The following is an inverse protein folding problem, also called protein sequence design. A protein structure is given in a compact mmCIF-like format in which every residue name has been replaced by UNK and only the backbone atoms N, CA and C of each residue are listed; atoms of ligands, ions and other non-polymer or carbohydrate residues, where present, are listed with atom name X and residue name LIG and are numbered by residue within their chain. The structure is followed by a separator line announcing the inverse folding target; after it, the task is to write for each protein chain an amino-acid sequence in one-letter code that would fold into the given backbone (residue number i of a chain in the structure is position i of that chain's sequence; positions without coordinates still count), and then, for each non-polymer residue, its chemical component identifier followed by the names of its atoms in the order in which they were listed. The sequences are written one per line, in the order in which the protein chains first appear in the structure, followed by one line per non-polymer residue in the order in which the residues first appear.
data_IF_962858144642
#
_entry.id   IF_962858144642
#
_cell.length_a   1.000
_cell.length_b   1.000
_cell.length_c   1.000
_cell.angle_alpha   90.00
_cell.angle_beta   90.00
_cell.angle_gamma   90.00
#
_symmetry.space_group_name_H-M   'P 1'
#
loop_
_entity.id
_entity.type
_entity.pdbx_description
1 polymer ?
#
# COMPACT_ATOMS: atom_id res chain seq x y z
N UNK A 1 7.41 15.67 6.33
CA UNK A 1 6.62 14.52 7.08
C UNK A 1 6.66 13.14 6.20
N UNK A 2 8.35 12.02 6.94
CA UNK A 2 8.28 11.11 6.34
C UNK A 2 7.64 10.07 6.09
N UNK A 3 6.62 9.99 5.68
CA UNK A 3 5.24 9.06 5.51
C UNK A 3 5.36 7.65 4.45
N UNK A 4 4.78 6.88 4.47
CA UNK A 4 3.92 5.85 3.64
C UNK A 4 5.40 6.07 2.61
N UNK A 5 4.75 7.41 1.73
CA UNK A 5 5.16 7.90 0.62
C UNK A 5 6.50 8.09 0.06
N UNK A 6 7.28 8.07 1.03
CA UNK A 6 8.76 8.57 1.19
C UNK A 6 9.44 7.42 0.89
N UNK A 7 9.06 5.97 0.98
CA UNK A 7 9.81 4.66 0.62
C UNK A 7 10.25 4.20 0.00
N UNK A 8 11.33 3.91 -0.40
CA UNK A 8 12.01 3.67 -1.47
C UNK A 8 11.44 1.90 -1.70
N UNK A 9 11.60 1.14 -2.87
CA UNK A 9 11.49 0.17 -3.35
C UNK A 9 11.44 -0.98 -2.67
N UNK A 10 12.29 -1.38 -1.96
CA UNK A 10 12.93 -2.12 -1.06
C UNK A 10 12.54 -2.08 0.21
N UNK A 11 12.36 -1.08 0.66
CA UNK A 11 11.62 -0.25 2.21
C UNK A 11 10.25 -0.78 1.70
N UNK A 12 9.79 -0.72 1.03
CA UNK A 12 8.40 -0.82 0.90
C UNK A 12 8.10 -2.79 0.87
N UNK A 13 8.95 -3.04 -0.10
CA UNK A 13 8.69 -4.86 -0.07
C UNK A 13 9.39 -5.54 0.99
N UNK A 14 10.27 -4.91 1.69
CA UNK A 14 10.39 -5.14 3.16
C UNK A 14 9.72 -4.94 4.38
N UNK A 15 8.76 -4.32 4.33
CA UNK A 15 7.74 -3.95 5.01
C UNK A 15 6.65 -5.06 5.41
N UNK A 16 6.99 -5.59 6.54
CA UNK A 16 6.03 -6.91 6.84
C UNK A 16 4.44 -6.23 6.96
N UNK A 17 3.87 -7.71 7.05
CA UNK A 17 2.13 -7.73 6.87
C UNK A 17 1.67 -7.21 8.10
N UNK A 18 2.25 -7.22 9.27
CA UNK A 18 1.74 -6.65 10.93
C UNK A 18 1.79 -5.02 10.48
N UNK A 19 2.87 -4.78 9.92
CA UNK A 19 2.64 -3.09 9.98
C UNK A 19 1.82 -2.45 9.04
N UNK A 20 2.01 -3.23 7.78
CA UNK A 20 0.76 -2.98 6.37
C UNK A 20 -0.55 -3.09 6.82
N UNK A 21 -0.96 -4.21 8.25
CA UNK A 21 -2.15 -4.26 8.59
C UNK A 21 -2.14 -2.84 9.94
N UNK A 22 -1.39 -2.66 10.17
CA UNK A 22 -0.99 -1.39 11.14
C UNK A 22 -1.53 0.10 10.68
N UNK A 23 -1.30 0.47 9.27
CA UNK A 23 -1.79 1.55 9.17
C UNK A 23 -3.13 2.17 8.63
N UNK A 24 -2.99 3.28 9.06
CA UNK A 24 -4.42 3.85 8.67
C UNK A 24 -4.84 4.36 7.43
N UNK A 25 -6.47 4.62 7.34
CA UNK A 25 -6.58 4.50 6.35
C UNK A 25 -5.94 5.83 5.65
N UNK A 26 -5.66 6.69 5.74
CA UNK A 26 -5.30 8.26 5.76
C UNK A 26 -3.94 8.29 5.07
N UNK A 27 -3.11 6.94 5.99
CA UNK A 27 -1.99 6.87 5.30
C UNK A 27 -1.76 5.74 4.14
N UNK A 28 -2.64 5.01 3.90
CA UNK A 28 -2.95 4.21 3.07
C UNK A 28 -3.15 5.08 1.53
N UNK A 29 -4.67 5.55 1.70
CA UNK A 29 -4.68 6.65 0.64
C UNK A 29 -3.79 7.24 0.53
N UNK A 30 -2.54 7.90 0.92
CA UNK A 30 -1.21 8.50 0.77
C UNK A 30 -0.33 8.42 0.35
N UNK A 31 -0.65 6.67 -0.06
CA UNK A 31 0.40 5.45 -0.76
C UNK A 31 0.45 6.29 -2.22
N UNK A 32 1.75 6.31 -2.83
CA UNK A 32 1.44 6.96 -4.40
C UNK A 32 0.92 5.95 -5.04
N UNK A 33 0.45 5.66 -6.35
CA UNK A 33 0.34 4.70 -7.57
C UNK A 33 1.38 3.65 -7.82
N UNK A 34 2.24 4.65 -8.00
CA UNK A 34 4.03 4.31 -8.21
C UNK A 34 4.32 3.00 -6.65
N UNK A 35 4.01 3.66 -5.42
CA UNK A 35 4.19 2.42 -4.82
C UNK A 35 3.37 1.52 -5.04
N UNK A 36 2.23 1.74 -4.97
CA UNK A 36 1.12 0.44 -4.92
C UNK A 36 1.85 -0.17 -6.77
N UNK A 37 2.04 -0.11 -7.22
CA UNK A 37 2.40 -1.37 -7.74
C UNK A 37 3.87 -2.09 -7.61
N UNK A 38 4.31 -1.66 -6.39
CA UNK A 38 5.64 -1.86 -6.05
C UNK A 38 5.35 -3.40 -4.73
N UNK A 39 3.88 -3.32 -4.05
CA UNK A 39 3.34 -4.20 -3.19
C UNK A 39 3.14 -5.17 -3.60
N UNK A 40 3.77 -6.24 -2.28
CA UNK A 40 3.74 -7.55 -2.81
C UNK A 40 2.52 -8.37 -2.88
N UNK A 41 1.88 -9.22 -3.09
CA UNK A 41 0.50 -10.21 -2.93
C UNK A 41 0.08 -10.32 -1.69
N UNK A 42 1.32 -10.67 -0.63
CA UNK A 42 1.10 -10.63 0.65
C UNK A 42 0.85 -9.34 1.43
N UNK A 43 1.60 -8.77 1.12
CA UNK A 43 1.03 -7.44 1.69
C UNK A 43 -0.42 -6.42 0.99
N UNK A 44 -0.56 -6.85 0.06
CA UNK A 44 -1.91 -6.58 -0.31
C UNK A 44 -2.94 -7.34 0.63
N UNK A 45 -3.00 -8.83 0.52
CA UNK A 45 -3.60 -10.12 1.59
C UNK A 45 -3.49 -9.45 2.95
N UNK A 46 -2.50 -8.67 3.15
CA UNK A 46 -2.54 -8.31 4.80
C UNK A 46 -3.54 -7.18 5.06
N UNK A 47 -3.80 -6.20 4.04
CA UNK A 47 -4.50 -5.24 4.20
C UNK A 47 -5.59 -5.39 4.81
N UNK A 48 -6.59 -4.76 5.69
CA UNK A 48 -7.63 -4.41 6.58
C UNK A 48 -8.85 -4.23 5.55
N UNK A 49 -9.84 -4.59 5.71
CA UNK A 49 -10.91 -4.36 4.88
C UNK A 49 -11.56 -2.24 5.05
N UNK A 50 -10.98 -1.80 6.40
CA UNK A 50 -11.24 -0.73 6.50
C UNK A 50 -10.09 0.32 5.47
N UNK A 51 -9.15 -0.49 4.99
CA UNK A 51 -8.01 -0.12 4.50
C UNK A 51 -8.14 -0.11 2.88
N UNK A 52 -8.93 -0.97 2.33
CA UNK A 52 -9.30 -1.37 0.84
C UNK A 52 -10.30 -0.20 0.89
N UNK A 53 -10.99 -0.18 1.52
CA UNK A 53 -12.56 0.67 1.64
C UNK A 53 -11.85 2.27 1.62
N UNK A 54 -10.36 2.60 1.53
CA UNK A 54 -9.67 3.98 1.58
C UNK A 54 -9.51 3.64 0.15
N UNK A 55 -8.96 3.06 -0.77
CA UNK A 55 -8.52 3.37 -2.29
C UNK A 55 -9.36 3.55 -2.77
N UNK A 56 -8.96 4.60 -3.94
CA UNK A 56 -9.85 4.99 -4.96
C UNK A 56 -9.41 4.44 -6.35
N UNK A 57 -10.05 4.56 -7.12
CA UNK A 57 -9.92 3.75 -8.58
C UNK A 57 -8.48 3.50 -9.05
N UNK A 58 -7.17 4.79 -8.91
CA UNK A 58 -6.24 5.08 -9.19
C UNK A 58 -5.42 3.93 -8.59
N UNK A 59 -5.77 4.06 -7.23
CA UNK A 59 -4.68 3.03 -6.73
C UNK A 59 -5.21 1.51 -6.76
N UNK A 60 -6.56 0.75 -7.01
CA UNK A 60 -7.02 -0.10 -7.55
C UNK A 60 -6.54 -0.81 -9.27
N UNK A 61 -6.46 0.48 -9.62
CA UNK A 61 -5.60 0.46 -11.23
C UNK A 61 -4.33 -0.29 -11.09
N UNK A 62 -3.25 0.29 -9.82
CA UNK A 62 -2.17 -0.19 -9.87
C UNK A 62 -1.72 -0.53 -9.35
N UNK A 63 -3.18 -1.99 -8.67
CA UNK A 63 -2.58 -3.07 -8.22
C UNK A 63 -2.95 -4.04 -9.50
N UNK A 64 -4.06 -3.74 -10.03
CA UNK A 64 -4.05 -4.38 -11.32
C UNK A 64 -2.84 -4.89 -12.58
N UNK A 65 -1.99 -3.66 -12.44
CA UNK A 65 -1.17 -3.67 -12.86
C UNK A 65 -0.04 -3.88 -12.63
N UNK A 66 0.72 -4.54 -11.31
CA UNK A 66 1.38 -5.15 -10.17
C UNK A 66 1.20 -6.89 -10.53
N UNK A 67 0.33 -7.68 -11.47
CA UNK A 67 0.68 -8.44 -11.50
C UNK A 67 0.96 -8.94 -12.96
#
# INVERSE_FOLDING_TARGET
ATGIAALGSDQLRALATQDVAALTTAEVAAISTDNISLLTTAQVKAMTTAQIAGLDTAHVQALSTAE
#
